data_IF_019787268776
#
_entry.id   IF_019787268776
#
_cell.length_a   1.000
_cell.length_b   1.000
_cell.length_c   1.000
_cell.angle_alpha   90.00
_cell.angle_beta   90.00
_cell.angle_gamma   90.00
#
_symmetry.space_group_name_H-M   'P 1'
#
loop_
_entity.id
_entity.type
_entity.pdbx_description
1 polymer ?
#
# COMPACT_ATOMS: atom_id res chain seq x y z
N UNK A 1 1.67 4.79 17.47
CA UNK A 1 0.92 4.29 17.19
C UNK A 1 0.51 2.96 16.42
N UNK A 2 1.14 2.66 15.48
CA UNK A 2 1.86 1.69 14.88
C UNK A 2 2.68 0.76 16.38
N UNK A 3 3.60 1.11 16.79
CA UNK A 3 4.10 0.55 17.91
C UNK A 3 2.99 0.07 18.89
N UNK A 4 2.09 0.87 19.35
CA UNK A 4 0.52 -0.19 20.18
C UNK A 4 0.24 -1.43 19.25
N UNK A 5 0.00 -1.01 18.44
CA UNK A 5 -0.61 -2.10 17.18
C UNK A 5 0.13 -3.18 17.24
N UNK A 6 1.68 -3.28 17.67
CA UNK A 6 2.81 -4.46 17.69
C UNK A 6 2.22 -5.14 18.68
N UNK A 7 2.39 -3.89 20.22
CA UNK A 7 2.29 -4.53 21.97
C UNK A 7 0.84 -4.94 22.03
N UNK A 8 -0.19 -4.75 20.79
CA UNK A 8 -1.22 -5.50 21.51
C UNK A 8 -1.99 -6.75 20.46
N UNK A 9 -1.01 -6.83 19.56
CA UNK A 9 -0.79 -8.43 18.71
C UNK A 9 -2.17 -8.26 17.94
N UNK A 10 -2.22 -7.31 17.25
CA UNK A 10 -3.21 -6.89 16.48
C UNK A 10 -3.07 -7.68 15.07
N UNK A 11 -3.47 -8.98 14.67
CA UNK A 11 -3.72 -9.69 13.74
C UNK A 11 -3.07 -9.00 12.45
N UNK A 12 -3.96 -8.06 12.06
CA UNK A 12 -3.84 -6.87 11.12
C UNK A 12 -4.02 -5.30 10.96
N UNK A 13 -3.03 -5.11 10.30
CA UNK A 13 -2.98 -3.59 10.37
C UNK A 13 -3.11 -2.82 8.85
N UNK A 14 -4.00 -1.83 8.43
CA UNK A 14 -4.31 -1.37 7.25
C UNK A 14 -4.03 -0.42 7.35
N UNK A 15 -3.16 0.63 6.53
CA UNK A 15 -3.28 1.95 6.20
C UNK A 15 -3.15 2.71 5.04
N UNK A 16 -4.50 3.91 4.55
CA UNK A 16 -4.69 4.59 3.17
C UNK A 16 -3.90 5.51 3.61
N UNK A 17 -3.06 5.26 2.06
CA UNK A 17 -1.87 6.87 2.22
C UNK A 17 -2.41 7.36 0.81
N UNK A 18 -2.78 8.34 0.40
CA UNK A 18 -2.70 9.35 -0.84
C UNK A 18 -1.59 9.78 -1.72
N UNK A 19 -0.51 9.57 -1.03
CA UNK A 19 0.66 10.67 -1.10
C UNK A 19 1.84 9.60 -1.30
N UNK A 20 2.67 9.31 -2.40
CA UNK A 20 4.16 8.15 -2.92
C UNK A 20 4.42 9.09 -1.71
N UNK A 21 5.08 10.20 -1.21
CA UNK A 21 6.23 10.20 -0.48
C UNK A 21 5.49 9.88 0.94
N UNK A 22 4.44 9.89 1.20
CA UNK A 22 4.03 9.04 2.29
C UNK A 22 3.94 7.85 2.70
N UNK A 23 3.48 7.26 1.61
CA UNK A 23 3.31 5.75 1.41
C UNK A 23 4.86 4.98 1.59
N UNK A 24 5.97 5.91 1.01
CA UNK A 24 7.50 5.26 1.08
C UNK A 24 7.98 5.14 2.48
N UNK A 25 7.45 6.45 3.42
CA UNK A 25 8.04 6.30 4.75
C UNK A 25 6.79 5.58 5.66
N UNK A 26 6.05 5.43 5.39
CA UNK A 26 5.06 4.13 5.82
C UNK A 26 5.33 2.91 5.74
N UNK A 27 6.05 2.97 4.42
CA UNK A 27 6.51 1.15 3.93
C UNK A 27 7.59 1.25 4.84
N UNK A 28 8.54 1.96 4.52
CA UNK A 28 9.93 1.86 5.84
C UNK A 28 9.78 1.80 7.52
N UNK A 29 8.39 2.31 7.91
CA UNK A 29 8.44 2.13 8.77
C UNK A 29 7.35 1.00 8.99
N UNK A 30 6.82 -0.12 8.68
CA UNK A 30 6.41 -1.39 8.51
C UNK A 30 7.49 -2.18 8.18
N UNK A 31 8.39 -2.45 7.24
CA UNK A 31 9.67 -3.15 7.17
C UNK A 31 10.71 -3.59 8.54
N UNK A 32 10.80 -1.77 9.01
CA UNK A 32 11.62 -1.65 10.02
C UNK A 32 11.25 -2.51 11.41
N UNK A 33 9.96 -2.66 11.35
CA UNK A 33 9.30 -3.74 12.53
C UNK A 33 9.34 -4.83 11.88
N UNK A 34 9.12 -5.59 10.53
CA UNK A 34 8.98 -7.01 10.33
C UNK A 34 7.67 -7.38 10.22
N UNK A 35 6.74 -5.85 9.94
CA UNK A 35 4.61 -6.28 9.67
C UNK A 35 4.41 -6.22 8.45
N UNK A 36 5.35 -5.59 7.66
CA UNK A 36 4.91 -5.48 6.60
C UNK A 36 4.43 -6.70 5.40
N UNK A 37 3.42 -6.67 4.98
CA UNK A 37 3.16 -8.05 3.67
C UNK A 37 3.16 -7.58 2.79
N UNK A 38 1.97 -6.43 2.19
CA UNK A 38 2.16 -5.96 0.69
C UNK A 38 1.68 -4.61 0.87
N UNK A 39 1.83 -3.77 -0.41
CA UNK A 39 1.26 -2.86 -0.44
C UNK A 39 0.69 -2.81 -2.01
N UNK A 40 -0.82 -2.08 -1.81
CA UNK A 40 -1.84 -2.26 -2.88
C UNK A 40 -1.95 -0.59 -3.58
N UNK A 41 -1.52 -0.70 -4.61
CA UNK A 41 -2.04 0.70 -5.63
C UNK A 41 -3.39 0.64 -5.80
N UNK A 42 -4.59 1.89 -5.46
CA UNK A 42 -6.15 1.51 -6.03
C UNK A 42 -6.35 2.91 -6.73
N UNK A 43 -6.62 2.51 -7.53
CA UNK A 43 -6.80 4.04 -9.16
C UNK A 43 -8.41 3.85 -9.03
N UNK A 44 -9.05 4.75 -9.35
CA UNK A 44 -10.58 4.94 -9.65
C UNK A 44 -10.80 5.87 -10.53
N UNK A 45 -11.00 5.33 -12.16
CA UNK A 45 -11.64 6.31 -12.70
C UNK A 45 -12.98 5.96 -12.91
N UNK A 46 -13.36 7.32 -13.11
CA UNK A 46 -14.92 7.23 -13.36
C UNK A 46 -15.75 7.70 -14.23
N UNK A 47 -16.39 7.12 -15.45
CA UNK A 47 -16.84 7.17 -17.02
C UNK A 47 -18.04 8.49 -17.08
N UNK A 48 -17.10 9.18 -17.96
CA UNK A 48 -18.22 10.43 -18.17
C UNK A 48 -18.65 10.59 -19.53
N UNK A 49 -19.78 11.48 -20.76
CA UNK A 49 -19.68 11.20 -21.84
C UNK A 49 -18.93 12.51 -22.26
N UNK A 50 -18.28 12.66 -23.41
CA UNK A 50 -17.51 13.18 -23.96
C UNK A 50 -17.37 13.26 -25.81
N UNK A 51 -18.28 13.91 -26.31
CA UNK A 51 -18.41 13.71 -27.81
C UNK A 51 -19.17 12.98 -28.19
N UNK A 52 -20.34 12.02 -27.48
CA UNK A 52 -20.90 11.03 -27.70
C UNK A 52 -20.17 9.69 -27.29
N UNK A 53 -18.83 9.60 -26.99
CA UNK A 53 -17.77 8.58 -26.62
C UNK A 53 -18.17 8.32 -25.03
N UNK A 54 -17.36 7.30 -24.50
CA UNK A 54 -17.35 7.42 -22.73
C UNK A 54 -15.70 8.07 -23.02
N UNK A 55 -15.50 8.80 -21.88
CA UNK A 55 -14.15 9.07 -21.26
C UNK A 55 -13.94 8.98 -19.89
N UNK A 56 -12.59 8.43 -19.51
CA UNK A 56 -12.20 8.13 -18.12
C UNK A 56 -12.04 9.87 -17.48
N UNK A 57 -12.41 10.00 -16.33
CA UNK A 57 -11.46 10.86 -15.01
C UNK A 57 -11.24 10.01 -13.74
N UNK A 58 -10.31 9.78 -13.97
CA UNK A 58 -9.00 9.50 -12.79
C UNK A 58 -8.82 10.22 -11.33
N UNK A 59 -9.47 9.50 -10.20
CA UNK A 59 -9.41 10.14 -8.83
C UNK A 59 -8.00 9.52 -8.34
N UNK A 60 -7.01 10.67 -7.43
CA UNK A 60 -5.56 10.58 -7.39
C UNK A 60 -5.49 9.26 -6.66
N UNK A 61 -4.48 8.38 -6.81
CA UNK A 61 -4.35 7.04 -6.03
C UNK A 61 -4.13 6.67 -4.67
N UNK A 62 -4.55 5.77 -3.91
CA UNK A 62 -4.39 5.40 -2.55
C UNK A 62 -3.81 4.33 -2.79
N UNK A 63 -2.26 4.30 -1.83
CA UNK A 63 -1.48 3.74 -1.90
C UNK A 63 -1.88 2.37 -0.47
N UNK A 64 -2.79 1.17 0.04
CA UNK A 64 -3.00 0.57 1.27
C UNK A 64 -1.73 -0.22 1.30
N UNK A 65 -1.13 0.02 2.85
CA UNK A 65 -0.13 -0.75 2.75
C UNK A 65 -0.85 -1.98 3.77
N UNK A 66 -0.73 -3.48 4.26
CA UNK A 66 -1.36 -4.63 4.79
C UNK A 66 0.21 -4.79 5.27
N UNK A 67 -0.29 -5.04 7.12
CA UNK A 67 0.82 -5.21 7.61
C UNK A 67 -0.09 -6.62 8.76
N UNK A 68 1.03 -7.59 9.16
CA UNK A 68 0.58 -8.04 10.22
C UNK A 68 1.23 -7.94 11.92
N UNK A 69 0.86 -7.91 12.67
CA UNK A 69 1.86 -7.97 14.31
C UNK A 69 2.19 -9.68 14.37
N UNK A 70 0.56 -9.74 13.98
CA UNK A 70 0.72 -12.06 14.80
C UNK A 70 1.74 -12.32 13.96
N UNK A 71 3.44 -12.24 14.12
CA UNK A 71 4.26 -12.88 13.33
C UNK A 71 3.87 -14.47 12.68
N UNK A 72 4.15 -13.98 10.68
CA UNK A 72 3.11 -14.65 10.19
C UNK A 72 5.11 -14.69 9.24
N UNK A 73 5.92 -15.41 9.48
CA UNK A 73 6.89 -15.73 8.35
C UNK A 73 6.52 -16.24 7.21
N UNK A 74 5.82 -14.92 6.38
CA UNK A 74 5.36 -14.88 5.00
C UNK A 74 6.79 -14.39 3.93
N UNK A 75 8.09 -14.89 4.22
CA UNK A 75 8.92 -14.18 3.55
C UNK A 75 8.65 -14.15 1.70
N UNK A 76 8.03 -12.88 1.03
CA UNK A 76 8.07 -12.42 -0.32
C UNK A 76 8.53 -11.29 -0.08
N UNK A 77 9.75 -11.38 0.00
CA UNK A 77 10.81 -10.58 -0.23
C UNK A 77 10.58 -10.36 -1.95
N UNK A 78 10.06 -9.49 -2.48
CA UNK A 78 9.59 -8.54 -3.58
C UNK A 78 10.90 -8.31 -4.21
N UNK A 79 11.54 -9.27 -5.20
CA UNK A 79 12.51 -9.18 -5.34
C UNK A 79 12.93 -7.91 -6.54
N UNK A 80 13.97 -6.89 -6.58
CA UNK A 80 14.21 -5.63 -6.88
C UNK A 80 14.29 -5.68 -8.68
N UNK A 81 13.50 -5.86 -9.29
CA UNK A 81 13.82 -5.90 -10.71
C UNK A 81 14.83 -4.79 -11.41
N UNK A 82 16.17 -5.03 -11.45
CA UNK A 82 17.03 -4.29 -11.79
C UNK A 82 16.51 -4.25 -13.64
N UNK A 83 16.09 -3.25 -13.75
CA UNK A 83 15.92 -3.22 -15.38
C UNK A 83 17.66 -2.72 -15.81
N UNK A 84 18.15 -4.18 -16.23
CA UNK A 84 19.55 -4.04 -16.84
C UNK A 84 19.08 -3.16 -18.34
N UNK A 85 19.24 -2.26 -18.94
CA UNK A 85 19.24 -1.63 -20.05
C UNK A 85 20.95 -2.18 -20.83
#
# INVERSE_FOLDING_TARGET
MLDHAVDTEVDRVVMNVSRLEVAGRATEAFRERGILEEVVQFQVSHGYELAGATSFNSDNPVYMLVGSASGSDDGDDGEEVEATQ
#
